data_IF_387900338018
#
_entry.id   IF_387900338018
#
_cell.length_a   1.000
_cell.length_b   1.000
_cell.length_c   1.000
_cell.angle_alpha   90.00
_cell.angle_beta   90.00
_cell.angle_gamma   90.00
#
_symmetry.space_group_name_H-M   'P 1'
#
loop_
_entity.id
_entity.type
_entity.pdbx_description
1 polymer ?
#
# COMPACT_ATOMS: atom_id res chain seq x y z
N UNK A 1 -36.89 19.27 -39.84
CA UNK A 1 -36.75 18.39 -39.04
C UNK A 1 -35.00 17.85 -38.97
N UNK A 2 -34.19 17.93 -39.46
CA UNK A 2 -32.70 18.00 -39.63
C UNK A 2 -32.01 18.38 -38.54
N UNK A 3 -32.45 20.05 -38.83
CA UNK A 3 -32.31 20.98 -37.60
C UNK A 3 -32.40 20.27 -36.07
N UNK A 4 -33.57 19.75 -36.05
CA UNK A 4 -33.70 19.29 -34.19
C UNK A 4 -32.60 18.28 -33.90
N UNK A 5 -32.48 17.08 -34.90
CA UNK A 5 -32.11 15.89 -35.18
C UNK A 5 -30.67 16.11 -34.50
N UNK A 6 -30.04 17.41 -34.91
CA UNK A 6 -28.78 17.68 -35.10
C UNK A 6 -28.39 18.25 -33.91
N UNK A 7 -29.48 19.01 -32.83
CA UNK A 7 -29.63 19.08 -31.79
C UNK A 7 -29.46 18.46 -30.36
N UNK A 8 -29.98 17.56 -30.79
CA UNK A 8 -30.57 16.47 -29.76
C UNK A 8 -29.40 15.79 -29.28
N UNK A 9 -28.36 15.67 -31.16
CA UNK A 9 -27.30 14.50 -30.96
C UNK A 9 -26.25 15.41 -30.18
N UNK A 10 -26.00 16.78 -30.76
CA UNK A 10 -24.77 17.40 -30.28
C UNK A 10 -25.38 17.72 -28.67
N UNK A 11 -26.86 17.84 -27.93
CA UNK A 11 -26.88 17.49 -26.50
C UNK A 11 -26.38 16.16 -25.74
N UNK A 12 -27.26 15.01 -26.52
CA UNK A 12 -26.23 13.70 -26.35
C UNK A 12 -24.80 13.55 -26.16
N UNK A 13 -24.43 13.93 -26.81
CA UNK A 13 -22.71 14.52 -26.91
C UNK A 13 -22.12 14.89 -26.21
N UNK A 14 -22.74 16.27 -26.15
CA UNK A 14 -22.65 16.75 -24.66
C UNK A 14 -22.39 16.48 -22.98
N UNK A 15 -23.84 15.60 -23.00
CA UNK A 15 -24.07 15.10 -21.91
C UNK A 15 -22.92 13.63 -21.71
N UNK A 16 -22.37 12.65 -22.64
CA UNK A 16 -21.89 11.75 -22.57
C UNK A 16 -20.08 12.16 -22.48
N UNK A 17 -19.90 13.68 -22.70
CA UNK A 17 -18.54 14.25 -22.66
C UNK A 17 -18.54 15.13 -21.04
N UNK A 18 -20.18 15.15 -20.54
CA UNK A 18 -19.36 15.32 -19.21
C UNK A 18 -19.43 13.98 -17.91
N UNK A 19 -19.88 13.20 -18.85
CA UNK A 19 -20.13 11.73 -17.74
C UNK A 19 -18.74 11.46 -17.59
N UNK A 20 -17.99 11.27 -18.87
CA UNK A 20 -16.12 10.92 -19.09
C UNK A 20 -15.48 11.84 -18.39
N UNK A 21 -15.36 12.99 -17.95
CA UNK A 21 -14.95 13.94 -17.22
C UNK A 21 -14.88 13.26 -15.75
N UNK A 22 -16.71 13.01 -15.52
CA UNK A 22 -16.94 13.11 -13.95
C UNK A 22 -16.34 11.76 -13.81
N UNK A 23 -15.99 10.88 -14.89
CA UNK A 23 -15.50 8.89 -14.36
C UNK A 23 -14.31 9.40 -14.39
N UNK A 24 -13.54 10.00 -15.03
CA UNK A 24 -11.99 10.81 -15.01
C UNK A 24 -11.86 11.05 -13.93
N UNK A 25 -12.58 12.09 -12.92
CA UNK A 25 -12.04 12.46 -11.95
C UNK A 25 -12.82 11.76 -11.02
N UNK A 26 -13.37 11.32 -10.75
CA UNK A 26 -13.71 9.65 -9.94
C UNK A 26 -12.59 8.74 -9.91
N UNK A 27 -11.66 8.65 -10.87
CA UNK A 27 -10.34 7.74 -11.40
C UNK A 27 -9.31 8.27 -10.29
N UNK A 28 -9.09 9.58 -11.17
CA UNK A 28 -8.13 10.44 -10.38
C UNK A 28 -7.85 10.49 -8.69
N UNK A 29 -9.03 10.32 -8.28
CA UNK A 29 -9.81 10.49 -6.88
C UNK A 29 -9.62 9.31 -6.03
N UNK A 30 -9.84 8.04 -7.04
CA UNK A 30 -10.06 6.76 -6.06
C UNK A 30 -8.84 6.14 -6.39
N UNK A 31 -7.31 7.03 -7.23
CA UNK A 31 -6.02 6.72 -7.21
C UNK A 31 -5.34 6.55 -5.77
N UNK A 32 -4.93 5.22 -5.20
CA UNK A 32 -4.52 5.50 -4.04
C UNK A 32 -2.81 5.73 -4.09
N UNK A 33 -2.06 6.64 -3.40
CA UNK A 33 -0.51 6.62 -3.57
C UNK A 33 -0.08 5.84 -2.44
N UNK A 34 1.28 5.24 -2.58
CA UNK A 34 1.87 4.36 -1.99
C UNK A 34 3.64 5.11 -2.31
N UNK A 35 4.10 4.85 -0.62
CA UNK A 35 5.45 5.40 -0.42
C UNK A 35 6.08 3.66 -0.31
N UNK A 36 7.31 3.79 -0.76
CA UNK A 36 8.06 2.08 -0.60
C UNK A 36 9.35 2.35 -0.42
N UNK A 37 9.70 1.35 1.09
CA UNK A 37 10.63 1.65 1.36
C UNK A 37 11.41 0.48 1.32
N UNK A 38 12.82 0.12 1.65
CA UNK A 38 13.29 -1.17 2.13
C UNK A 38 13.88 -1.61 2.96
N UNK A 39 13.50 -2.24 3.86
CA UNK A 39 14.03 -3.04 4.88
C UNK A 39 14.59 -4.12 4.96
N UNK A 40 14.97 -4.48 6.26
CA UNK A 40 15.29 -6.38 7.07
C UNK A 40 13.96 -6.08 8.00
N UNK A 41 13.57 -7.28 8.00
CA UNK A 41 12.70 -7.90 9.02
C UNK A 41 13.43 -9.34 9.76
N UNK A 42 13.26 -8.74 10.70
CA UNK A 42 13.96 -9.86 12.05
C UNK A 42 13.20 -10.66 12.64
N UNK A 43 13.11 -12.04 12.73
CA UNK A 43 12.36 -12.64 13.83
C UNK A 43 13.33 -13.24 15.05
N UNK A 44 12.62 -13.17 15.99
CA UNK A 44 13.30 -13.32 17.15
C UNK A 44 12.12 -14.01 18.00
N UNK A 45 12.13 -15.35 17.94
CA UNK A 45 10.83 -16.02 18.49
C UNK A 45 9.61 -15.85 17.81
N UNK A 46 8.73 -14.76 18.48
CA UNK A 46 7.44 -14.59 18.01
C UNK A 46 6.88 -13.10 17.92
N UNK A 47 8.82 -12.80 18.14
CA UNK A 47 8.44 -11.18 17.57
C UNK A 47 8.94 -10.85 16.26
N UNK A 48 8.65 -9.85 16.14
CA UNK A 48 9.12 -9.07 14.93
C UNK A 48 9.92 -8.06 14.75
N UNK A 49 11.19 -7.43 14.24
CA UNK A 49 11.45 -6.19 14.30
C UNK A 49 11.49 -5.75 12.89
N UNK A 50 11.83 -4.98 12.35
CA UNK A 50 11.96 -3.90 10.97
C UNK A 50 13.46 -2.95 11.83
N UNK A 51 13.91 -3.39 11.16
CA UNK A 51 15.76 -2.85 10.62
C UNK A 51 15.66 -1.70 9.31
N UNK A 52 17.08 -0.78 9.69
CA UNK A 52 16.87 0.22 8.98
C UNK A 52 15.81 1.49 8.27
N UNK A 53 14.63 1.59 9.19
CA UNK A 53 13.92 2.56 9.00
C UNK A 53 13.78 3.60 9.96
N UNK A 54 13.58 4.91 10.02
CA UNK A 54 13.26 5.97 10.85
C UNK A 54 12.08 6.13 10.80
N UNK A 55 11.78 6.12 12.31
CA UNK A 55 10.55 6.41 13.31
C UNK A 55 9.64 7.41 12.34
N UNK A 56 10.08 8.63 11.47
CA UNK A 56 9.73 9.59 10.67
C UNK A 56 8.64 9.48 9.15
N UNK A 57 9.70 8.12 8.74
CA UNK A 57 9.44 6.98 7.41
C UNK A 57 7.79 6.52 7.99
N UNK A 58 7.59 6.29 9.43
CA UNK A 58 6.64 5.54 9.69
C UNK A 58 5.93 6.18 10.43
N UNK A 59 4.86 6.85 9.89
CA UNK A 59 3.39 7.69 11.26
C UNK A 59 2.68 6.31 10.97
N UNK A 60 2.29 6.32 12.17
CA UNK A 60 0.72 5.93 12.63
C UNK A 60 0.04 4.96 11.70
N UNK A 61 -0.10 4.67 10.52
CA UNK A 61 -0.53 3.61 9.71
C UNK A 61 -0.47 2.17 9.44
N UNK A 62 -1.54 1.71 9.12
CA UNK A 62 -1.37 0.47 8.58
C UNK A 62 -0.07 0.53 7.19
N UNK A 63 0.30 -0.52 7.23
CA UNK A 63 1.63 -0.68 6.00
C UNK A 63 1.52 -2.25 5.43
N UNK A 64 2.46 -2.47 4.60
CA UNK A 64 2.54 -3.52 3.90
C UNK A 64 3.95 -4.24 3.96
N UNK A 65 4.30 -5.26 4.24
CA UNK A 65 5.32 -5.97 4.18
C UNK A 65 5.63 -6.50 2.67
N UNK A 66 5.94 -6.78 1.92
CA UNK A 66 6.28 -7.81 1.20
C UNK A 66 7.38 -8.00 1.31
N UNK A 67 7.65 -9.94 1.34
CA UNK A 67 8.80 -10.53 1.54
C UNK A 67 8.99 -11.33 0.32
N UNK A 68 10.24 -11.58 -0.57
CA UNK A 68 10.10 -12.14 -1.70
C UNK A 68 10.62 -13.44 -1.66
N UNK A 69 10.72 -14.53 -1.79
CA UNK A 69 11.18 -15.79 -1.97
C UNK A 69 11.37 -16.63 -2.92
N UNK A 70 12.43 -16.67 -3.52
CA UNK A 70 12.30 -17.74 -4.97
C UNK A 70 11.40 -16.83 -5.76
N UNK A 71 11.34 -15.70 -6.05
CA UNK A 71 10.84 -14.87 -6.94
C UNK A 71 9.02 -14.74 -6.80
N UNK A 72 8.59 -15.36 -5.61
CA UNK A 72 7.32 -15.53 -5.09
C UNK A 72 7.11 -14.12 -4.24
N UNK A 73 6.52 -13.31 -4.25
CA UNK A 73 6.05 -11.85 -3.75
C UNK A 73 4.71 -12.40 -3.03
N UNK A 74 4.89 -12.59 -1.34
CA UNK A 74 4.02 -12.48 -0.30
C UNK A 74 3.85 -11.29 0.22
N UNK A 75 2.28 -10.59 0.66
CA UNK A 75 2.60 -9.29 1.12
C UNK A 75 1.54 -9.75 2.30
N UNK A 76 2.18 -8.97 3.74
CA UNK A 76 1.49 -9.28 4.70
C UNK A 76 0.83 -7.40 5.40
N UNK A 77 -0.23 -7.53 6.06
CA UNK A 77 -0.38 -6.16 6.06
C UNK A 77 -0.28 -6.24 7.73
N UNK A 78 -0.04 -5.00 8.20
CA UNK A 78 1.16 -5.14 9.73
C UNK A 78 0.70 -3.69 10.32
N UNK A 79 0.62 -3.50 11.56
CA UNK A 79 0.84 -2.38 12.14
C UNK A 79 2.13 -2.29 13.51
N UNK A 80 2.53 -1.53 13.53
CA UNK A 80 3.26 -0.86 14.19
C UNK A 80 3.00 -1.26 15.68
N UNK A 81 3.82 -1.35 16.93
CA UNK A 81 3.22 -1.38 17.91
C UNK A 81 4.21 -0.47 18.77
N UNK A 82 4.58 1.12 18.23
CA UNK A 82 5.30 1.70 18.59
C UNK A 82 6.29 1.05 19.69
N UNK A 83 6.87 0.65 19.75
CA UNK A 83 7.76 -0.15 20.39
C UNK A 83 9.39 0.07 19.63
N UNK A 84 9.96 1.51 20.35
CA UNK A 84 11.23 1.36 19.10
C UNK A 84 12.83 0.82 20.67
N UNK A 85 13.30 0.41 19.76
CA UNK A 85 14.35 -0.50 20.94
C UNK A 85 15.63 -0.60 19.83
N UNK A 86 16.71 -1.30 20.66
CA UNK A 86 17.98 -1.08 20.23
C UNK A 86 18.08 -2.13 18.92
N UNK A 87 17.12 -3.12 19.00
CA UNK A 87 17.01 -4.45 17.70
C UNK A 87 16.22 -3.73 16.53
N UNK A 88 15.61 -2.73 16.66
CA UNK A 88 14.99 -1.72 15.37
C UNK A 88 13.15 -1.39 15.99
N UNK A 89 12.41 -1.15 15.01
CA UNK A 89 11.49 -0.99 15.21
C UNK A 89 10.05 -2.21 15.41
N UNK A 90 9.91 -2.39 16.52
CA UNK A 90 8.88 -3.65 16.67
C UNK A 90 7.26 -3.54 16.25
N UNK A 91 7.11 -4.59 16.04
CA UNK A 91 6.07 -4.74 14.55
C UNK A 91 4.97 -6.16 15.00
N UNK A 92 4.11 -6.19 15.07
CA UNK A 92 2.93 -6.89 15.18
C UNK A 92 2.79 -7.47 13.81
N UNK A 93 2.57 -9.23 13.36
CA UNK A 93 2.20 -9.59 12.33
C UNK A 93 2.29 -11.19 12.46
N UNK A 94 1.08 -11.78 13.02
CA UNK A 94 1.22 -13.19 13.12
C UNK A 94 1.52 -14.17 11.78
N UNK A 95 0.53 -13.94 10.41
CA UNK A 95 0.88 -14.55 9.35
C UNK A 95 2.31 -14.08 8.99
N UNK A 96 3.06 -13.12 9.02
CA UNK A 96 4.32 -13.18 8.85
C UNK A 96 5.56 -13.66 9.86
N UNK A 97 5.16 -13.98 11.06
CA UNK A 97 5.81 -15.10 11.72
C UNK A 97 5.99 -16.09 11.57
N UNK A 98 4.29 -16.63 11.14
CA UNK A 98 4.58 -18.00 11.28
C UNK A 98 4.95 -18.10 9.51
N UNK A 99 4.83 -17.50 8.48
CA UNK A 99 5.41 -17.59 7.15
C UNK A 99 6.96 -17.53 7.26
N UNK A 100 7.40 -17.13 7.79
CA UNK A 100 9.35 -16.71 7.93
C UNK A 100 9.58 -18.02 8.65
N UNK A 101 8.75 -18.20 10.07
CA UNK A 101 8.89 -20.01 10.39
C UNK A 101 8.84 -21.22 9.38
N UNK A 102 7.71 -21.54 8.51
CA UNK A 102 7.51 -21.94 7.59
C UNK A 102 8.44 -22.01 6.34
N UNK A 103 9.60 -21.10 6.68
CA UNK A 103 10.63 -20.81 5.46
C UNK A 103 11.62 -20.47 6.35
N UNK A 104 11.75 -21.00 7.37
CA UNK A 104 13.34 -21.23 7.84
C UNK A 104 13.55 -19.59 8.04
N UNK A 105 13.23 -18.64 7.94
CA UNK A 105 13.56 -17.27 8.13
C UNK A 105 13.83 -16.60 9.39
N UNK A 106 15.20 -16.30 9.42
CA UNK A 106 15.79 -15.47 10.55
C UNK A 106 15.42 -14.02 10.63
N UNK A 107 16.06 -13.88 9.60
CA UNK A 107 16.25 -12.40 8.81
C UNK A 107 16.10 -12.29 7.37
N UNK A 108 15.50 -11.53 6.59
CA UNK A 108 14.81 -11.36 5.39
C UNK A 108 14.95 -9.84 5.13
N UNK A 109 15.43 -9.42 3.32
CA UNK A 109 15.14 -8.23 2.99
C UNK A 109 13.87 -8.28 2.65
N UNK A 110 13.01 -7.28 2.73
CA UNK A 110 11.75 -6.76 2.17
C UNK A 110 11.24 -5.25 1.74
N UNK A 111 10.34 -4.87 1.06
CA UNK A 111 9.68 -4.12 0.68
C UNK A 111 8.42 -3.72 1.33
N UNK A 112 8.46 -2.60 2.08
CA UNK A 112 7.41 -1.99 2.54
C UNK A 112 6.90 -1.10 2.14
N UNK A 113 5.33 -1.18 1.86
CA UNK A 113 4.51 0.06 1.29
C UNK A 113 3.73 0.55 2.09
N UNK A 114 3.83 2.35 2.52
CA UNK A 114 2.56 2.52 3.52
C UNK A 114 1.70 3.39 2.37
N UNK A 115 0.60 3.58 2.34
CA UNK A 115 -0.68 4.11 1.73
C UNK A 115 -0.39 5.89 2.47
N UNK A 116 -0.62 6.84 1.63
CA UNK A 116 -0.41 7.73 1.81
C UNK A 116 -2.04 8.13 2.13
N UNK A 117 -2.30 8.84 3.28
CA UNK A 117 -3.21 10.26 3.29
C UNK A 117 -2.73 11.32 2.30
N UNK A 118 -3.88 11.41 1.12
CA UNK A 118 -4.22 12.39 0.57
C UNK A 118 -4.39 13.39 1.78
N UNK A 119 -3.51 14.17 1.79
CA UNK A 119 -3.75 15.82 2.85
C UNK A 119 -4.40 16.56 1.40
N UNK A 120 -5.04 17.03 1.49
CA UNK A 120 -5.47 18.15 0.46
C UNK A 120 -6.82 19.21 1.47
#
# INVERSE_FOLDING_TARGET
MKFKIDQLILFLVLCILFALVGLLIYFVLSLHNYEYFNGIVKREDNDLYLLNLTEKQINNSEFNININIDGKIKTFQTNFTNEFNNEGIKIHSDELVMYMKQNNLFMHNIFISVQKERYW
#
